data_IF_585344146410
#
_entry.id   IF_585344146410
#
_cell.length_a   1.000
_cell.length_b   1.000
_cell.length_c   1.000
_cell.angle_alpha   90.00
_cell.angle_beta   90.00
_cell.angle_gamma   90.00
#
_symmetry.space_group_name_H-M   'P 1'
#
loop_
_entity.id
_entity.type
_entity.pdbx_description
1 polymer ?
#
# COMPACT_ATOMS: atom_id res chain seq x y z
N UNK A 1 -6.29 -29.59 -24.14
CA UNK A 1 -5.08 -28.72 -24.06
C UNK A 1 -5.92 -27.72 -23.06
N UNK A 2 -5.49 -27.63 -21.86
CA UNK A 2 -6.51 -26.40 -20.90
C UNK A 2 -5.26 -25.54 -21.05
N UNK A 3 -5.58 -23.90 -22.19
CA UNK A 3 -4.78 -23.04 -22.58
C UNK A 3 -5.42 -22.46 -21.06
N UNK A 4 -4.14 -22.61 -20.15
CA UNK A 4 -3.83 -21.29 -18.74
C UNK A 4 -4.04 -20.06 -19.12
N UNK A 5 -4.99 -19.55 -19.30
CA UNK A 5 -4.84 -17.63 -19.58
C UNK A 5 -4.37 -17.64 -17.90
N UNK A 6 -3.47 -16.96 -17.50
CA UNK A 6 -2.75 -16.33 -16.66
C UNK A 6 -3.97 -15.01 -16.11
N UNK A 7 -5.02 -15.41 -15.09
CA UNK A 7 -6.41 -14.40 -14.15
C UNK A 7 -5.19 -12.89 -14.45
N UNK A 8 -6.07 -12.25 -15.02
CA UNK A 8 -5.42 -10.83 -15.23
C UNK A 8 -6.01 -10.24 -13.47
N UNK A 9 -4.26 -9.84 -12.98
CA UNK A 9 -4.02 -9.73 -11.73
C UNK A 9 -5.35 -8.66 -10.87
N UNK A 10 -5.83 -8.59 -10.13
CA UNK A 10 -6.94 -7.98 -9.74
C UNK A 10 -6.32 -6.30 -9.25
N UNK A 11 -6.79 -5.44 -10.09
CA UNK A 11 -6.36 -4.28 -9.76
C UNK A 11 -6.77 -3.54 -8.95
N UNK A 12 -6.56 -2.84 -7.83
CA UNK A 12 -6.95 -1.78 -6.94
C UNK A 12 -6.35 -0.43 -6.59
N UNK A 13 -7.42 0.48 -6.34
CA UNK A 13 -6.85 1.73 -5.93
C UNK A 13 -7.72 2.20 -4.64
N UNK A 14 -6.80 2.59 -3.47
CA UNK A 14 -7.42 2.48 -2.41
C UNK A 14 -6.80 4.07 -1.45
N UNK A 15 -7.52 4.75 -0.44
CA UNK A 15 -7.17 5.63 0.33
C UNK A 15 -6.33 5.00 1.43
N UNK A 16 -5.27 4.76 2.20
CA UNK A 16 -4.65 4.81 3.39
C UNK A 16 -4.72 5.59 4.21
N UNK A 17 -4.12 5.32 5.58
CA UNK A 17 -4.07 6.27 6.36
C UNK A 17 -2.41 6.49 6.79
N UNK A 18 -1.72 7.69 6.80
CA UNK A 18 -0.18 7.41 7.35
C UNK A 18 -1.01 7.98 9.17
N UNK A 19 0.29 6.90 9.78
CA UNK A 19 0.29 7.32 11.32
C UNK A 19 1.53 6.95 11.38
N UNK A 20 1.87 7.66 12.91
CA UNK A 20 3.36 7.66 13.41
C UNK A 20 2.84 6.20 14.08
N UNK A 21 4.07 6.12 14.81
CA UNK A 21 4.42 4.59 15.33
C UNK A 21 6.02 4.43 15.72
N UNK A 22 6.27 4.83 17.03
CA UNK A 22 7.60 5.55 17.31
C UNK A 22 8.22 6.55 16.06
N UNK A 23 9.33 6.30 16.32
CA UNK A 23 9.80 7.11 14.98
C UNK A 23 9.14 7.50 13.60
N UNK A 24 8.61 5.95 12.99
CA UNK A 24 9.03 5.81 11.76
C UNK A 24 7.54 5.69 11.39
N UNK A 25 6.51 6.64 10.52
CA UNK A 25 5.92 6.82 9.53
C UNK A 25 5.24 5.22 8.74
N UNK A 26 4.45 5.09 9.14
CA UNK A 26 3.31 3.73 8.77
C UNK A 26 2.40 4.20 8.25
N UNK A 27 1.92 3.42 7.03
CA UNK A 27 0.81 3.28 5.91
C UNK A 27 0.20 2.34 6.28
N UNK A 28 -1.11 2.36 7.11
CA UNK A 28 -1.98 1.35 7.15
C UNK A 28 -3.41 1.06 6.47
N UNK A 29 -3.67 0.11 5.80
CA UNK A 29 -4.58 -0.04 4.85
C UNK A 29 -4.70 -1.20 5.79
N UNK A 30 -6.16 -1.28 5.65
CA UNK A 30 -7.27 -2.20 6.19
C UNK A 30 -7.50 -3.36 5.33
N UNK A 31 -7.48 -4.77 5.39
CA UNK A 31 -7.41 -5.88 4.11
C UNK A 31 -8.47 -5.85 3.63
N UNK A 32 -10.06 -5.71 4.80
CA UNK A 32 -11.03 -6.08 4.26
C UNK A 32 -11.68 -5.29 2.89
N UNK A 33 -10.83 -3.92 2.93
CA UNK A 33 -10.68 -2.82 1.64
C UNK A 33 -10.30 -3.23 0.47
N UNK A 34 -9.10 -4.38 0.23
CA UNK A 34 -7.98 -4.62 -0.36
C UNK A 34 -6.46 -4.54 -0.21
N UNK A 35 -6.36 -4.40 0.94
CA UNK A 35 -4.29 -4.28 1.62
C UNK A 35 -4.85 -5.85 1.35
N UNK A 36 -5.43 -6.98 1.31
CA UNK A 36 -4.72 -8.07 1.21
C UNK A 36 -4.04 -8.75 -0.55
N UNK A 37 -4.95 -7.77 -1.16
CA UNK A 37 -4.58 -7.69 -2.88
C UNK A 37 -3.48 -7.17 -2.83
N UNK A 38 -3.03 -5.98 -2.21
CA UNK A 38 -1.70 -4.99 -2.29
C UNK A 38 -0.81 -5.73 -1.51
N UNK A 39 -0.85 -6.89 -0.32
CA UNK A 39 0.33 -7.31 -0.27
C UNK A 39 1.24 -8.40 -1.17
N UNK A 40 0.34 -8.49 -2.11
CA UNK A 40 1.42 -9.60 -2.90
C UNK A 40 1.95 -8.60 -3.96
N UNK A 41 1.90 -7.24 -4.21
CA UNK A 41 2.94 -6.36 -5.03
C UNK A 41 3.73 -5.57 -3.74
N UNK A 42 3.63 -5.48 -2.52
CA UNK A 42 4.40 -4.98 -1.70
C UNK A 42 5.26 -5.89 -0.57
N UNK A 43 5.91 -7.24 -1.49
CA UNK A 43 6.83 -8.31 -0.84
C UNK A 43 7.88 -7.67 -0.19
N UNK A 44 8.24 -7.97 0.75
CA UNK A 44 9.50 -7.06 1.46
C UNK A 44 9.47 -6.08 1.81
N UNK A 45 8.62 -5.15 1.40
CA UNK A 45 8.70 -3.74 1.91
C UNK A 45 7.50 -3.21 2.52
N UNK A 46 6.69 -4.41 3.17
CA UNK A 46 5.16 -4.48 3.65
C UNK A 46 5.02 -5.51 4.82
N UNK A 47 4.03 -6.04 5.58
CA UNK A 47 4.02 -7.14 7.01
C UNK A 47 2.49 -6.72 6.99
N UNK A 48 2.36 -7.79 7.06
CA UNK A 48 0.15 -8.25 7.33
C UNK A 48 0.50 -8.50 9.01
N UNK A 49 -0.41 -7.17 9.58
CA UNK A 49 -0.85 -7.19 11.41
C UNK A 49 -1.76 -7.74 11.70
N UNK A 50 -2.25 -8.24 12.01
CA UNK A 50 -3.73 -8.11 12.44
C UNK A 50 -4.89 -7.95 11.13
N UNK A 51 -5.82 -6.94 11.34
CA UNK A 51 -6.80 -6.56 10.00
C UNK A 51 -5.72 -5.70 8.73
N UNK A 52 -4.43 -5.05 9.24
CA UNK A 52 -4.02 -4.39 8.34
C UNK A 52 -2.83 -4.62 7.62
N UNK A 53 -2.70 -4.45 6.14
CA UNK A 53 -1.52 -4.09 5.60
C UNK A 53 -0.77 -2.87 6.00
N UNK A 54 0.69 -3.05 6.88
CA UNK A 54 1.69 -2.18 7.01
C UNK A 54 2.62 -1.72 6.32
N UNK A 55 2.67 -0.89 5.56
CA UNK A 55 3.77 -0.30 4.34
C UNK A 55 4.10 1.19 5.45
N UNK A 56 5.57 0.52 5.88
CA UNK A 56 6.84 1.43 6.40
C UNK A 56 7.19 2.50 5.25
N UNK A 57 6.81 4.10 5.80
CA UNK A 57 7.06 5.00 4.87
C UNK A 57 8.43 5.38 4.97
N UNK A 58 9.52 4.95 4.08
CA UNK A 58 11.01 6.31 4.62
C UNK A 58 10.92 7.38 4.11
N UNK A 59 11.27 7.95 5.38
CA UNK A 59 11.65 9.58 5.46
C UNK A 59 11.63 10.14 3.80
N UNK A 60 13.15 9.85 3.38
CA UNK A 60 13.04 10.19 1.91
C UNK A 60 11.85 10.03 1.06
N UNK A 61 11.09 9.37 0.79
CA UNK A 61 9.80 9.31 0.04
C UNK A 61 8.08 10.01 1.24
N UNK A 62 8.76 10.28 2.63
CA UNK A 62 7.76 11.17 2.97
C UNK A 62 8.13 12.28 2.67
N UNK A 63 9.55 13.31 2.54
CA UNK A 63 10.07 14.43 2.26
C UNK A 63 9.26 14.62 0.79
N UNK A 64 9.70 13.59 -0.58
CA UNK A 64 9.51 13.19 -1.72
C UNK A 64 8.05 13.70 -1.71
N UNK A 65 7.35 13.13 -1.33
CA UNK A 65 5.74 13.45 -1.36
C UNK A 65 5.16 14.07 -0.13
N UNK A 66 5.76 15.37 0.53
CA UNK A 66 5.32 15.93 1.51
C UNK A 66 4.23 14.97 2.31
N UNK A 67 4.55 13.74 2.86
CA UNK A 67 3.50 12.82 3.18
C UNK A 67 4.08 13.28 5.38
N UNK A 68 3.18 13.28 5.69
CA UNK A 68 3.09 13.37 7.36
C UNK A 68 2.08 12.54 8.26
N UNK A 69 2.28 12.52 9.53
CA UNK A 69 1.36 11.59 10.41
C UNK A 69 -0.21 12.50 10.23
N UNK A 70 -1.21 11.93 9.88
CA UNK A 70 -2.51 12.38 9.49
C UNK A 70 -2.79 12.55 7.76
N UNK A 71 -1.63 12.46 6.99
CA UNK A 71 -2.05 12.30 5.90
C UNK A 71 -2.78 11.17 5.24
N UNK A 72 -3.48 11.59 3.99
CA UNK A 72 -3.68 10.57 3.58
C UNK A 72 -3.42 10.48 2.17
N UNK A 73 -2.96 9.15 1.52
CA UNK A 73 -2.68 8.85 0.73
C UNK A 73 -3.44 7.45 -0.07
N UNK A 74 -3.31 7.80 -1.53
CA UNK A 74 -3.58 7.12 -2.54
C UNK A 74 -2.78 5.32 -2.99
N UNK A 75 -3.12 4.52 -3.03
CA UNK A 75 -2.00 3.06 -2.95
C UNK A 75 -2.87 1.95 -3.49
N UNK A 76 -2.10 1.92 -5.05
CA UNK A 76 -2.21 1.58 -5.98
C UNK A 76 -1.23 -0.07 -6.41
N UNK A 77 -1.65 -0.79 -7.47
CA UNK A 77 -1.41 -1.81 -7.82
C UNK A 77 -1.67 -1.71 -9.58
N UNK A 78 -0.90 -0.77 -9.89
CA UNK A 78 -1.53 -0.76 -11.63
C UNK A 78 -0.23 -1.10 -12.32
N UNK A 79 -0.06 -1.45 -13.00
CA UNK A 79 0.77 -2.14 -13.85
C UNK A 79 1.44 -3.21 -13.36
N UNK A 80 1.20 -3.94 -12.33
CA UNK A 80 1.52 -5.03 -11.33
C UNK A 80 2.34 -4.22 -10.13
N UNK A 81 3.01 -2.60 -10.15
CA UNK A 81 3.79 -1.94 -8.96
C UNK A 81 2.83 -1.49 -8.10
N UNK A 82 3.29 -1.83 -6.95
CA UNK A 82 2.72 -1.19 -5.46
C UNK A 82 3.15 0.60 -5.68
N UNK A 83 2.30 1.23 -5.33
CA UNK A 83 2.30 2.64 -6.09
C UNK A 83 2.02 3.38 -4.58
N UNK A 84 2.38 4.76 -4.07
CA UNK A 84 2.15 5.42 -3.53
C UNK A 84 1.94 7.10 -3.87
N UNK A 85 0.84 7.55 -3.91
CA UNK A 85 0.68 8.95 -4.18
C UNK A 85 0.08 10.07 -3.67
N UNK A 86 -0.01 11.13 -2.96
CA UNK A 86 -0.74 11.60 -2.39
C UNK A 86 -1.78 11.97 -2.57
N UNK A 87 -3.07 11.96 -1.70
CA UNK A 87 -4.49 12.55 -1.86
C UNK A 87 -4.45 13.74 -1.53
N UNK A 88 -4.79 14.65 -2.84
CA UNK A 88 -4.67 16.17 -2.53
C UNK A 88 -6.09 16.60 -2.68
#
# INVERSE_FOLDING_TARGET
MRRFWPKKPKQVSIVGSVVRQGDELVLLIPLAVGGDVLAEYAKGISEVRGEHLRVPVPSWLAEKLGIREGSQVIVDNFEGKFRITRDD
#
